data_IF_190261533581
#
_entry.id   IF_190261533581
#
_cell.length_a   1.000
_cell.length_b   1.000
_cell.length_c   1.000
_cell.angle_alpha   90.00
_cell.angle_beta   90.00
_cell.angle_gamma   90.00
#
_symmetry.space_group_name_H-M   'P 1'
#
loop_
_entity.id
_entity.type
_entity.pdbx_description
1 polymer ?
#
# COMPACT_ATOMS: atom_id res chain seq x y z
N UNK A 1 15.42 -19.56 -12.21
CA UNK A 1 15.26 -19.12 -14.03
C UNK A 1 14.39 -17.60 -13.49
N UNK A 2 14.97 -16.94 -14.83
CA UNK A 2 14.18 -15.76 -14.88
C UNK A 2 12.95 -15.31 -14.37
N UNK A 3 12.02 -16.69 -15.16
CA UNK A 3 10.60 -16.21 -14.88
C UNK A 3 10.16 -16.58 -13.25
N UNK A 4 10.88 -17.45 -12.65
CA UNK A 4 10.38 -17.67 -11.27
C UNK A 4 10.60 -16.51 -10.63
N UNK A 5 11.70 -15.43 -10.52
CA UNK A 5 11.39 -14.14 -9.85
C UNK A 5 10.53 -13.05 -10.39
N UNK A 6 10.21 -13.51 -11.56
CA UNK A 6 8.93 -12.34 -12.24
C UNK A 6 7.65 -12.63 -11.13
N UNK A 7 7.07 -14.05 -11.35
CA UNK A 7 6.22 -14.37 -10.20
C UNK A 7 6.15 -14.24 -9.59
N UNK A 8 7.00 -15.02 -8.64
CA UNK A 8 7.44 -14.41 -7.06
C UNK A 8 7.27 -12.82 -6.80
N UNK A 9 7.62 -11.96 -7.76
CA UNK A 9 7.44 -10.54 -7.52
C UNK A 9 6.54 -10.14 -7.84
N UNK A 10 5.34 -10.31 -8.90
CA UNK A 10 4.47 -10.56 -8.94
C UNK A 10 3.08 -10.87 -7.89
N UNK A 11 3.35 -11.77 -7.66
CA UNK A 11 2.78 -12.24 -6.73
C UNK A 11 3.26 -11.83 -5.03
N UNK A 12 4.20 -11.48 -4.25
CA UNK A 12 4.32 -10.75 -3.29
C UNK A 12 4.09 -9.03 -3.81
N UNK A 13 3.69 -8.35 -5.04
CA UNK A 13 2.96 -7.29 -5.40
C UNK A 13 1.75 -6.79 -5.28
N UNK A 14 0.58 -7.95 -5.49
CA UNK A 14 -0.79 -8.16 -4.92
C UNK A 14 -1.00 -7.91 -3.69
N UNK A 15 -0.46 -8.33 -2.59
CA UNK A 15 -0.61 -7.90 -1.26
C UNK A 15 -0.75 -6.59 -1.09
N UNK A 16 0.69 -5.79 -1.01
CA UNK A 16 0.62 -3.98 -0.73
C UNK A 16 -0.44 -3.54 -1.81
N UNK A 17 -0.93 -3.61 -2.93
CA UNK A 17 -1.46 -3.64 -3.66
C UNK A 17 -2.83 -3.78 -3.47
N UNK A 18 -2.82 -4.34 -3.10
CA UNK A 18 -4.51 -4.52 -2.56
C UNK A 18 -4.86 -3.48 -1.27
N UNK A 19 -3.52 -3.59 -0.68
CA UNK A 19 -3.77 -2.22 0.85
C UNK A 19 -3.94 -0.54 0.36
N UNK A 20 -2.64 -0.72 -0.80
CA UNK A 20 -3.72 0.81 -1.30
C UNK A 20 -4.16 1.10 -2.01
N UNK A 21 -5.43 0.11 -2.66
CA UNK A 21 -6.50 0.16 -3.44
C UNK A 21 -7.48 0.35 -2.43
N UNK A 22 -7.63 -0.62 -1.26
CA UNK A 22 -8.67 -0.22 -0.16
C UNK A 22 -8.27 1.31 0.78
N UNK A 23 -6.45 1.45 0.79
CA UNK A 23 -6.48 2.61 1.51
C UNK A 23 -7.25 3.95 0.79
N UNK A 24 -6.88 4.09 -0.27
CA UNK A 24 -7.47 4.87 -1.39
C UNK A 24 -8.76 5.00 -1.47
N UNK A 25 -9.30 3.50 -1.84
CA UNK A 25 -10.78 4.13 -1.44
C UNK A 25 -11.78 4.73 -0.29
N UNK A 26 -11.25 4.57 0.82
CA UNK A 26 -11.50 4.85 2.35
C UNK A 26 -11.20 6.28 2.35
N UNK A 27 -9.83 6.38 2.01
CA UNK A 27 -9.47 8.16 1.70
C UNK A 27 -10.65 8.95 0.87
N UNK A 28 -10.78 7.78 -0.29
CA UNK A 28 -12.01 8.66 -1.30
C UNK A 28 -13.46 9.27 -0.60
N UNK A 29 -13.67 8.56 0.53
CA UNK A 29 -14.87 8.06 1.05
C UNK A 29 -14.79 9.34 2.09
N UNK A 30 -13.79 9.99 3.16
CA UNK A 30 -13.90 10.72 3.68
C UNK A 30 -13.46 12.11 2.87
N UNK A 31 -13.03 12.16 1.72
CA UNK A 31 -12.44 13.71 1.17
C UNK A 31 -14.35 13.90 0.44
N UNK A 32 -15.06 12.79 0.03
CA UNK A 32 -16.55 13.13 -0.91
C UNK A 32 -17.96 13.33 1.00
N UNK A 33 -17.24 12.71 1.41
CA UNK A 33 -18.57 12.62 2.61
C UNK A 33 -18.15 13.97 3.47
N UNK A 34 -19.14 14.38 4.43
CA UNK A 34 -19.55 15.08 5.13
C UNK A 34 -19.91 14.59 6.55
N UNK A 35 -20.37 13.39 6.17
CA UNK A 35 -20.65 12.59 7.19
C UNK A 35 -19.97 12.24 8.45
N UNK A 36 -20.10 12.62 9.74
CA UNK A 36 -19.21 12.73 10.99
C UNK A 36 -19.37 11.38 11.01
N UNK A 37 -20.12 10.02 11.17
CA UNK A 37 -20.45 9.06 11.25
C UNK A 37 -19.29 8.05 10.66
N UNK A 38 -19.32 8.35 9.16
CA UNK A 38 -18.08 7.48 8.28
C UNK A 38 -16.82 8.08 8.82
N UNK A 39 -16.59 9.12 9.20
CA UNK A 39 -15.26 9.72 9.81
C UNK A 39 -14.39 8.38 10.15
N UNK A 40 -14.53 7.93 11.64
CA UNK A 40 -13.90 7.08 12.25
C UNK A 40 -13.43 5.81 11.77
N UNK A 41 -14.47 5.23 10.84
CA UNK A 41 -14.61 4.06 10.34
C UNK A 41 -12.93 3.84 9.26
N UNK A 42 -13.77 5.05 8.33
CA UNK A 42 -12.64 4.92 6.81
C UNK A 42 -11.31 5.80 7.58
N UNK A 43 -11.34 6.69 8.14
CA UNK A 43 -9.85 7.47 8.65
C UNK A 43 -9.44 5.98 9.24
N UNK A 44 -9.58 5.27 10.28
CA UNK A 44 -8.82 4.09 10.64
C UNK A 44 -8.95 3.15 9.71
N UNK A 45 -9.49 2.68 8.83
CA UNK A 45 -9.23 2.03 7.87
C UNK A 45 -7.96 2.31 6.52
N UNK A 46 -8.78 3.62 5.93
CA UNK A 46 -7.23 4.47 5.53
C UNK A 46 -6.06 3.94 5.82
N UNK A 47 -5.75 4.58 7.29
CA UNK A 47 -4.35 4.57 7.69
C UNK A 47 -4.00 3.15 7.83
N UNK A 48 -4.81 2.40 8.31
CA UNK A 48 -4.21 1.10 9.00
C UNK A 48 -3.96 0.20 7.47
N UNK A 49 -4.34 0.40 6.34
CA UNK A 49 -3.82 -0.32 5.24
C UNK A 49 -2.83 0.19 4.57
N UNK A 50 -2.64 1.83 4.62
CA UNK A 50 -1.19 2.50 3.64
C UNK A 50 -0.01 1.85 4.54
N UNK A 51 -0.38 1.80 6.27
CA UNK A 51 0.90 1.22 6.97
C UNK A 51 0.97 -0.10 6.64
N UNK A 52 0.41 -1.14 6.31
CA UNK A 52 0.54 -2.74 5.70
C UNK A 52 1.04 -2.08 4.73
N UNK A 53 0.67 -1.71 3.88
CA UNK A 53 1.21 -1.27 2.65
C UNK A 53 3.37 -1.02 2.42
N UNK A 54 2.97 -0.10 3.62
CA UNK A 54 4.29 0.30 3.73
C UNK A 54 5.44 -0.69 3.90
N UNK A 55 4.66 -1.63 5.64
CA UNK A 55 5.58 -2.46 6.25
C UNK A 55 5.75 -3.67 5.10
N UNK A 56 4.67 -3.94 4.03
CA UNK A 56 5.11 -5.41 3.42
C UNK A 56 5.75 -4.71 1.93
N UNK A 57 5.90 -3.49 1.82
CA UNK A 57 6.95 -2.63 0.90
C UNK A 57 8.19 -2.87 1.24
N UNK A 58 8.86 -2.57 2.55
CA UNK A 58 10.13 -2.43 3.40
C UNK A 58 10.88 -3.51 2.55
N UNK A 59 12.13 -3.45 1.76
CA UNK A 59 12.60 -3.98 1.10
C UNK A 59 13.87 -5.16 1.92
N UNK A 60 12.98 -5.41 3.03
CA UNK A 60 14.01 -5.97 3.93
C UNK A 60 13.81 -7.88 4.18
N UNK A 61 14.19 -8.62 4.61
CA UNK A 61 13.88 -9.63 5.31
C UNK A 61 13.14 -10.60 4.78
N UNK A 62 11.85 -11.14 5.34
CA UNK A 62 11.30 -11.76 4.88
C UNK A 62 9.70 -11.64 3.88
N UNK A 63 9.81 -9.69 4.00
CA UNK A 63 8.80 -9.08 3.28
C UNK A 63 8.87 -8.87 1.89
N UNK A 64 7.57 -8.60 1.31
CA UNK A 64 7.60 -8.61 -0.33
C UNK A 64 7.84 -7.75 -0.76
N UNK A 65 8.06 -6.56 -0.52
CA UNK A 65 8.78 -5.73 -0.75
C UNK A 65 10.63 -5.98 -1.01
N UNK A 66 10.91 -7.01 -0.54
CA UNK A 66 12.08 -7.54 -1.06
C UNK A 66 12.34 -8.46 -2.21
N UNK A 67 10.77 -9.25 -2.70
CA UNK A 67 10.96 -10.03 -3.80
C UNK A 67 10.22 -9.03 -4.83
N UNK A 68 9.59 -7.88 -4.60
CA UNK A 68 9.28 -6.73 -5.93
C UNK A 68 10.55 -6.34 -6.00
N UNK A 69 11.67 -5.74 -5.11
CA UNK A 69 12.69 -5.09 -5.63
C UNK A 69 13.75 -5.99 -5.90
N UNK A 70 13.71 -7.11 -5.63
CA UNK A 70 14.64 -7.76 -6.81
C UNK A 70 14.08 -8.36 -7.88
N UNK A 71 12.85 -8.11 -8.02
CA UNK A 71 12.39 -8.38 -9.72
C UNK A 71 12.04 -6.86 -10.61
N UNK A 72 11.57 -5.92 -9.62
CA UNK A 72 11.64 -4.51 -10.59
C UNK A 72 11.41 -3.66 -9.51
N UNK A 73 12.50 -2.80 -9.23
CA UNK A 73 12.72 -1.54 -8.50
C UNK A 73 12.21 -0.62 -8.50
N UNK A 74 11.76 -0.41 -9.97
CA UNK A 74 10.82 1.15 -10.09
C UNK A 74 9.55 0.77 -10.28
N UNK A 75 9.11 -0.78 -10.13
CA UNK A 75 7.51 -0.68 -9.70
C UNK A 75 7.59 -0.91 -8.13
N UNK A 76 8.65 -1.49 -7.26
CA UNK A 76 9.01 -1.41 -5.92
C UNK A 76 8.75 -0.05 -5.71
N UNK A 77 9.47 0.81 -6.16
CA UNK A 77 9.66 2.34 -6.05
C UNK A 77 8.52 3.45 -6.06
N UNK A 78 7.55 2.91 -6.91
CA UNK A 78 6.37 3.34 -7.36
C UNK A 78 5.37 2.78 -6.46
N UNK A 79 5.39 1.99 -6.23
CA UNK A 79 4.35 0.85 -4.66
C UNK A 79 4.66 1.45 -3.21
N UNK A 80 5.43 1.60 -3.24
CA UNK A 80 6.40 2.01 -1.74
C UNK A 80 6.00 3.72 -1.96
N UNK A 81 6.37 4.77 -2.90
CA UNK A 81 6.25 6.01 -2.64
C UNK A 81 5.21 6.20 -2.52
N UNK A 82 4.13 5.44 -3.28
CA UNK A 82 2.25 5.54 -2.83
C UNK A 82 2.38 4.81 -1.80
N UNK A 83 2.33 3.95 -1.02
CA UNK A 83 2.24 3.87 0.46
C UNK A 83 2.36 5.05 1.06
N UNK A 84 3.94 5.62 0.87
CA UNK A 84 4.09 6.66 1.87
C UNK A 84 3.42 7.72 1.81
N UNK A 85 3.22 8.21 0.46
CA UNK A 85 2.39 9.37 0.11
C UNK A 85 1.08 9.49 0.88
N UNK A 86 0.38 7.79 0.66
CA UNK A 86 -1.13 7.60 1.05
C UNK A 86 -1.04 7.99 2.50
N UNK A 87 0.13 7.03 3.32
CA UNK A 87 -0.37 7.29 4.41
C UNK A 87 0.34 8.99 5.26
N UNK A 88 0.87 9.58 4.66
CA UNK A 88 1.27 10.81 5.06
C UNK A 88 -0.03 12.01 4.87
N UNK A 89 -0.98 11.44 3.58
CA UNK A 89 -2.18 12.19 3.64
C UNK A 89 -3.04 11.27 4.83
N UNK A 90 -3.28 10.22 4.60
CA UNK A 90 -4.34 10.08 5.88
C UNK A 90 -3.96 10.29 7.04
N UNK A 91 -2.95 10.53 7.72
CA UNK A 91 -2.14 11.24 8.80
C UNK A 91 -2.57 12.86 9.16
N UNK A 92 -2.85 13.46 8.12
CA UNK A 92 -3.46 14.93 8.00
C UNK A 92 -5.01 14.96 7.96
N UNK A 93 -5.72 13.79 7.68
CA UNK A 93 -6.89 14.25 7.86
C UNK A 93 -7.60 13.79 8.88
#
# INVERSE_FOLDING_TARGET
>A
GSIGKKEAGKTALAGPLTNIVISSLCTSVLVVSENPSLWTIFSVGATINAMIAIFNLIPFGIMDGLKVFRWNKLIWAAAFGASVALTIYTFTL
#
